data_IF_402999900108
#
_entry.id   IF_402999900108
#
_cell.length_a   1.000
_cell.length_b   1.000
_cell.length_c   1.000
_cell.angle_alpha   90.00
_cell.angle_beta   90.00
_cell.angle_gamma   90.00
#
_symmetry.space_group_name_H-M   'P 1'
#
loop_
_entity.id
_entity.type
_entity.pdbx_description
1 polymer ?
#
# COMPACT_ATOMS: atom_id res chain seq x y z
N UNK A 1 -8.49 -8.38 7.87
CA UNK A 1 -8.02 -9.67 8.23
C UNK A 1 -7.15 -10.43 7.01
N UNK A 2 -6.93 -9.70 5.70
CA UNK A 2 -6.25 -10.11 4.52
C UNK A 2 -4.85 -9.73 4.58
N UNK A 3 -4.10 -8.66 5.59
CA UNK A 3 -2.99 -8.13 5.69
C UNK A 3 -2.40 -9.01 6.34
N UNK A 4 -2.72 -8.95 7.89
CA UNK A 4 -2.32 -9.94 8.62
C UNK A 4 -2.12 -11.32 8.69
N UNK A 5 -2.65 -11.96 7.93
CA UNK A 5 -2.73 -13.11 6.90
C UNK A 5 -1.51 -13.54 5.80
N UNK A 6 -1.19 -12.62 5.51
CA UNK A 6 -0.16 -12.12 4.34
C UNK A 6 0.79 -12.09 5.40
N UNK A 7 1.11 -11.74 6.13
CA UNK A 7 2.49 -11.00 6.63
C UNK A 7 2.75 -12.51 7.60
N UNK A 8 1.94 -12.85 8.23
CA UNK A 8 2.03 -13.89 9.07
C UNK A 8 2.73 -15.46 7.94
N UNK A 9 2.15 -15.63 6.76
CA UNK A 9 2.44 -16.51 5.81
C UNK A 9 4.34 -16.14 5.17
N UNK A 10 4.15 -14.73 5.06
CA UNK A 10 5.82 -14.25 4.62
C UNK A 10 6.69 -14.73 5.84
N UNK A 11 6.52 -14.38 6.81
CA UNK A 11 7.32 -14.65 8.10
C UNK A 11 7.54 -16.37 8.17
N UNK A 12 6.49 -16.98 8.12
CA UNK A 12 6.27 -18.50 7.68
C UNK A 12 7.23 -19.01 7.00
N UNK A 13 6.99 -18.28 5.79
CA UNK A 13 8.08 -18.84 4.49
C UNK A 13 9.71 -18.32 4.37
N UNK A 14 9.70 -17.20 5.73
CA UNK A 14 11.28 -16.94 5.78
C UNK A 14 11.62 -16.04 5.22
N UNK A 15 10.49 -14.77 4.92
CA UNK A 15 10.47 -13.66 4.21
C UNK A 15 10.66 -12.44 5.02
N UNK A 16 11.49 -11.80 4.71
CA UNK A 16 11.92 -10.73 6.27
C UNK A 16 11.99 -8.80 4.95
N UNK A 17 12.01 -8.13 6.33
CA UNK A 17 12.65 -6.98 5.50
C UNK A 17 11.41 -6.61 4.23
N UNK A 18 10.28 -7.10 4.37
CA UNK A 18 9.25 -6.39 3.22
C UNK A 18 7.95 -5.74 4.08
N UNK A 19 7.15 -4.67 3.67
CA UNK A 19 5.84 -4.50 3.70
C UNK A 19 4.79 -5.22 3.11
N UNK A 20 3.79 -5.83 3.66
CA UNK A 20 2.53 -5.86 3.28
C UNK A 20 1.42 -5.09 3.20
N UNK A 21 1.13 -5.04 2.18
CA UNK A 21 0.15 -3.69 1.59
C UNK A 21 -1.00 -4.55 0.46
N UNK A 22 -1.60 -3.10 0.43
CA UNK A 22 -2.65 -3.18 -1.27
C UNK A 22 -2.54 -2.39 -1.92
N UNK A 23 -2.16 -2.85 -3.26
CA UNK A 23 -2.03 -2.83 -4.50
C UNK A 23 -3.32 -2.76 -5.55
N UNK A 24 -3.71 -1.65 -6.00
CA UNK A 24 -4.92 -1.98 -6.70
C UNK A 24 -5.46 -3.01 -6.27
N UNK A 25 -5.93 -3.53 -5.28
CA UNK A 25 -7.06 -4.37 -4.42
C UNK A 25 -6.58 -5.83 -4.21
N UNK A 26 -4.86 -5.86 -4.43
CA UNK A 26 -4.01 -6.94 -4.35
C UNK A 26 -3.30 -6.71 -2.99
N UNK A 27 -3.08 -8.03 -2.54
CA UNK A 27 -2.33 -8.39 -1.51
C UNK A 27 -1.40 -8.02 -2.16
N UNK A 28 0.04 -7.33 -1.84
CA UNK A 28 1.47 -7.23 -2.46
C UNK A 28 2.46 -7.23 -1.28
N UNK A 29 3.68 -7.64 -1.08
CA UNK A 29 4.90 -7.51 -0.40
C UNK A 29 5.87 -6.96 -1.35
N UNK A 30 6.10 -5.59 -0.65
CA UNK A 30 6.74 -4.87 -1.04
C UNK A 30 8.44 -4.36 -0.29
N UNK A 31 9.36 -4.55 -0.76
CA UNK A 31 11.04 -4.57 0.26
C UNK A 31 10.64 -3.35 0.67
N UNK A 32 10.60 -3.03 2.29
CA UNK A 32 10.51 -2.10 3.02
C UNK A 32 11.04 -0.63 2.75
N UNK A 33 12.64 -0.92 2.17
CA UNK A 33 13.02 0.22 1.72
C UNK A 33 12.65 1.07 0.85
N UNK A 34 11.81 0.83 -0.20
CA UNK A 34 11.22 0.83 -1.13
C UNK A 34 10.02 1.39 -0.87
N UNK A 35 9.05 0.58 -0.12
CA UNK A 35 7.82 1.50 0.58
C UNK A 35 7.56 2.60 1.37
N UNK A 36 8.74 2.34 2.03
CA UNK A 36 8.82 4.06 3.20
C UNK A 36 10.01 4.58 2.37
N UNK A 37 10.63 4.46 1.11
CA UNK A 37 11.16 5.72 0.57
C UNK A 37 10.86 6.50 -0.69
N UNK A 38 9.31 6.16 -0.72
CA UNK A 38 8.68 7.14 -1.51
C UNK A 38 7.56 7.80 -0.73
N UNK A 39 6.99 8.63 -1.36
CA UNK A 39 6.27 9.77 -0.95
C UNK A 39 5.22 9.28 -1.88
N UNK A 40 3.79 8.99 -1.22
CA UNK A 40 2.67 8.53 -1.78
C UNK A 40 1.86 9.83 -2.61
N UNK A 41 1.65 9.72 -4.20
CA UNK A 41 1.14 10.76 -4.67
C UNK A 41 -0.31 11.06 -3.79
N UNK A 42 -1.30 11.69 -4.59
CA UNK A 42 -2.63 11.73 -4.00
C UNK A 42 -2.91 11.72 -5.78
N UNK A 43 -4.39 11.58 -6.17
CA UNK A 43 -4.76 11.40 -6.77
C UNK A 43 -5.24 12.99 -7.50
N UNK A 44 -4.71 13.70 -8.42
CA UNK A 44 -4.81 15.28 -8.43
C UNK A 44 -6.18 14.83 -8.91
N UNK A 45 -6.97 14.46 -9.74
CA UNK A 45 -8.01 14.21 -10.80
C UNK A 45 -8.97 14.11 -9.46
N UNK A 46 -9.39 13.38 -8.42
CA UNK A 46 -9.87 13.84 -7.85
C UNK A 46 -9.94 14.65 -6.32
N UNK A 47 -8.98 15.63 -6.74
CA UNK A 47 -8.64 16.19 -5.63
C UNK A 47 -9.57 17.52 -6.62
N UNK A 48 -9.00 17.43 -8.02
CA UNK A 48 -9.43 18.83 -8.61
C UNK A 48 -11.40 18.41 -8.32
N UNK A 49 -12.13 17.57 -8.46
CA UNK A 49 -13.23 16.58 -8.48
C UNK A 49 -13.83 17.72 -6.85
N UNK A 50 -12.87 17.15 -5.89
CA UNK A 50 -13.44 17.59 -4.50
C UNK A 50 -13.67 19.19 -4.55
N UNK A 51 -12.79 20.19 -5.21
CA UNK A 51 -12.82 21.70 -5.28
C UNK A 51 -14.33 22.17 -6.01
N UNK A 52 -14.46 21.01 -7.15
CA UNK A 52 -15.47 21.60 -7.78
C UNK A 52 -16.72 21.50 -7.07
N UNK A 53 -17.15 20.02 -6.63
CA UNK A 53 -18.06 19.77 -5.75
C UNK A 53 -18.49 20.31 -4.20
N UNK A 54 -17.14 21.21 -4.05
CA UNK A 54 -17.62 22.01 -2.59
C UNK A 54 -18.16 23.17 -2.91
N UNK A 55 -18.57 23.83 -4.20
CA UNK A 55 -19.38 25.30 -4.24
C UNK A 55 -20.95 24.99 -3.91
#
# INVERSE_FOLDING_TARGET
SRLGAAAVEALAGGTSGVMVGEVEGEVELTPLREAVGRKKDINQALLALSRVLAL
#
